data_IF_941212718328
#
_entry.id   IF_941212718328
#
_cell.length_a   1.000
_cell.length_b   1.000
_cell.length_c   1.000
_cell.angle_alpha   90.00
_cell.angle_beta   90.00
_cell.angle_gamma   90.00
#
_symmetry.space_group_name_H-M   'P 1'
#
loop_
_entity.id
_entity.type
_entity.pdbx_description
1 polymer ?
#
# COMPACT_ATOMS: atom_id res chain seq x y z
N UNK A 1 -24.63 -25.03 3.70
CA UNK A 1 -23.49 -24.52 4.16
C UNK A 1 -22.20 -25.88 4.22
N UNK A 2 -21.37 -25.32 3.99
CA UNK A 2 -20.16 -26.47 3.96
C UNK A 2 -19.66 -27.05 5.29
N UNK A 3 -19.93 -28.41 5.25
CA UNK A 3 -19.73 -29.36 6.85
C UNK A 3 -18.49 -28.69 7.37
N UNK A 4 -17.21 -28.35 7.28
CA UNK A 4 -16.58 -27.65 7.54
C UNK A 4 -16.48 -25.71 7.68
N UNK A 5 -17.27 -25.28 7.16
CA UNK A 5 -17.53 -23.34 7.32
C UNK A 5 -17.14 -23.02 5.74
N UNK A 6 -16.49 -22.17 5.80
CA UNK A 6 -15.62 -21.32 5.30
C UNK A 6 -14.39 -20.51 5.78
N UNK A 7 -13.20 -20.98 5.03
CA UNK A 7 -12.10 -20.39 5.13
C UNK A 7 -11.38 -19.26 4.52
N UNK A 8 -10.88 -18.41 4.76
CA UNK A 8 -10.45 -16.79 4.38
C UNK A 8 -9.01 -16.96 4.53
N UNK A 9 -8.33 -16.32 3.56
CA UNK A 9 -6.57 -16.31 3.13
C UNK A 9 -6.83 -14.48 3.70
N UNK A 10 -6.60 -13.78 4.61
CA UNK A 10 -6.58 -12.32 4.49
C UNK A 10 -4.87 -12.15 4.85
N UNK A 11 -4.71 -10.89 4.22
CA UNK A 11 -3.48 -10.73 4.14
C UNK A 11 -3.19 -9.02 4.61
N UNK A 12 -3.14 -10.14 6.52
CA UNK A 12 -2.72 -9.22 7.45
C UNK A 12 -2.31 -9.81 8.73
N UNK A 13 -1.93 -9.94 9.56
CA UNK A 13 -1.54 -10.78 10.88
C UNK A 13 -3.10 -10.11 11.28
N UNK A 14 -4.11 -11.12 11.64
CA UNK A 14 -5.15 -10.61 12.95
C UNK A 14 -4.75 -10.85 14.11
N UNK A 15 -5.63 -9.85 15.02
CA UNK A 15 -6.70 -8.71 14.21
C UNK A 15 -6.03 -7.57 13.64
N UNK A 16 -4.94 -7.34 13.57
CA UNK A 16 -5.06 -6.05 13.25
C UNK A 16 -5.04 -5.95 11.39
N UNK A 17 -5.58 -4.98 10.98
CA UNK A 17 -6.34 -4.70 9.82
C UNK A 17 -7.34 -5.16 9.14
N UNK A 18 -8.37 -5.44 9.74
CA UNK A 18 -9.78 -6.19 9.43
C UNK A 18 -10.60 -5.56 8.15
N UNK A 19 -10.43 -5.71 7.14
CA UNK A 19 -10.93 -5.08 6.01
C UNK A 19 -10.94 -5.56 4.69
N UNK A 20 -11.15 -4.07 3.66
CA UNK A 20 -10.94 -4.88 2.31
C UNK A 20 -9.01 -4.69 1.81
N UNK A 21 -8.46 -3.59 2.80
CA UNK A 21 -7.25 -3.10 2.39
C UNK A 21 -6.08 -3.10 3.50
N UNK A 22 -5.91 -4.05 4.09
CA UNK A 22 -5.17 -4.30 4.89
C UNK A 22 -3.34 -4.17 4.07
N UNK A 23 -3.36 -4.51 3.18
CA UNK A 23 -1.68 -4.25 2.48
C UNK A 23 -1.39 -2.66 2.62
N UNK A 24 -2.54 -2.42 2.31
CA UNK A 24 -2.41 -0.63 1.60
C UNK A 24 -1.86 -0.12 3.10
N UNK A 25 -3.15 -0.82 4.23
CA UNK A 25 -3.09 -0.14 5.30
C UNK A 25 -1.63 -0.09 6.22
N UNK A 26 -1.13 -1.32 6.37
CA UNK A 26 0.23 -1.52 6.62
C UNK A 26 1.39 -0.97 6.15
N UNK A 27 1.42 -0.65 4.70
CA UNK A 27 2.52 0.07 4.55
C UNK A 27 2.31 1.63 4.64
N UNK A 28 0.86 2.51 4.79
CA UNK A 28 0.80 3.41 4.68
C UNK A 28 0.89 4.09 6.28
N UNK A 29 0.95 3.57 7.12
CA UNK A 29 1.13 3.26 8.39
C UNK A 29 2.58 3.14 9.09
N UNK A 30 3.20 2.64 7.98
CA UNK A 30 4.57 2.60 8.54
C UNK A 30 4.90 1.52 8.87
N UNK A 31 3.79 0.25 9.13
CA UNK A 31 4.54 -0.82 9.12
C UNK A 31 5.72 -1.64 9.04
N UNK A 32 6.62 -2.72 9.67
CA UNK A 32 7.52 -2.84 9.00
C UNK A 32 7.30 -4.52 8.89
N UNK A 33 7.15 -5.12 9.62
CA UNK A 33 6.37 -6.30 9.03
C UNK A 33 4.54 -6.36 9.03
N UNK A 34 4.14 -7.32 8.28
CA UNK A 34 2.70 -7.82 7.72
C UNK A 34 2.76 -9.41 7.82
N UNK A 35 1.79 -9.60 7.34
CA UNK A 35 1.67 -11.21 6.92
C UNK A 35 0.44 -11.80 6.35
N UNK A 36 -0.25 -12.88 6.49
CA UNK A 36 -0.98 -13.27 5.82
C UNK A 36 -1.93 -14.53 6.96
N UNK A 37 -3.24 -14.43 7.25
CA UNK A 37 -4.02 -14.88 8.14
C UNK A 37 -4.64 -15.89 7.69
N UNK A 38 -4.55 -17.34 7.76
CA UNK A 38 -5.79 -17.91 7.44
C UNK A 38 -7.20 -18.14 8.83
N UNK A 39 -8.13 -18.05 8.52
CA UNK A 39 -9.52 -18.06 9.08
C UNK A 39 -10.43 -18.32 9.09
N UNK A 40 -11.74 -19.00 10.15
CA UNK A 40 -12.72 -19.10 9.84
C UNK A 40 -13.69 -18.24 9.68
N UNK A 41 -14.44 -17.41 8.76
CA UNK A 41 -15.73 -16.92 8.24
C UNK A 41 -16.33 -16.88 9.04
N UNK A 42 -17.19 -15.57 9.88
CA UNK A 42 -17.59 -15.68 11.06
C UNK A 42 -18.51 -14.28 10.13
N UNK A 43 -19.83 -13.90 11.32
CA UNK A 43 -20.83 -12.79 11.00
C UNK A 43 -19.90 -11.51 10.54
N UNK A 44 -19.22 -11.43 12.12
CA UNK A 44 -18.77 -10.25 11.92
C UNK A 44 -17.38 -9.52 11.10
N UNK A 45 -17.11 -8.63 10.49
CA UNK A 45 -15.31 -8.70 10.01
C UNK A 45 -14.32 -8.80 9.80
N UNK A 46 -13.70 -10.23 9.57
CA UNK A 46 -12.66 -10.66 9.62
C UNK A 46 -12.59 -11.07 11.00
N UNK A 47 -13.37 -11.83 11.53
CA UNK A 47 -13.48 -11.75 12.85
C UNK A 47 -13.00 -13.16 13.93
N UNK A 48 -13.16 -14.14 13.19
CA UNK A 48 -13.22 -15.52 13.19
C UNK A 48 -11.93 -16.06 13.52
N UNK A 49 -11.67 -16.96 14.18
CA UNK A 49 -11.06 -17.73 14.86
C UNK A 49 -9.74 -18.41 14.02
N UNK A 50 -8.98 -18.02 14.52
CA UNK A 50 -7.39 -18.32 12.90
C UNK A 50 -6.79 -19.72 13.20
N UNK A 51 -6.33 -20.43 12.58
CA UNK A 51 -6.34 -21.66 11.92
C UNK A 51 -4.57 -21.75 11.58
N UNK A 52 -3.94 -20.52 11.17
CA UNK A 52 -2.53 -20.45 10.95
C UNK A 52 -2.14 -19.09 10.09
N UNK A 53 -0.82 -18.44 10.73
CA UNK A 53 -0.35 -16.93 9.92
C UNK A 53 1.20 -17.30 9.51
N UNK A 54 1.49 -16.53 8.71
CA UNK A 54 2.77 -16.40 7.95
C UNK A 54 3.54 -14.93 7.91
N UNK A 55 4.52 -14.49 8.48
CA UNK A 55 5.18 -12.98 8.45
C UNK A 55 5.64 -12.71 7.19
N UNK A 56 5.15 -11.52 6.94
CA UNK A 56 6.44 -11.23 5.90
C UNK A 56 6.39 -9.88 6.28
N UNK A 57 8.12 -9.26 5.56
CA UNK A 57 8.91 -7.99 6.10
C UNK A 57 8.47 -7.29 5.23
N UNK A 58 7.83 -5.61 5.30
CA UNK A 58 7.55 -4.69 4.65
C UNK A 58 9.32 -3.94 4.13
N UNK A 59 9.50 -4.30 2.75
CA UNK A 59 10.38 -3.55 2.91
C UNK A 59 10.52 -2.01 2.20
N UNK A 60 11.55 -1.19 2.51
CA UNK A 60 11.28 0.73 2.56
C UNK A 60 10.65 1.20 1.02
N UNK A 61 10.83 -0.15 -0.04
CA UNK A 61 10.80 0.53 -1.14
C UNK A 61 9.34 -0.38 -1.69
N UNK A 62 8.83 -1.20 -0.65
CA UNK A 62 7.80 -2.29 -1.77
C UNK A 62 6.82 -1.43 -1.47
N UNK A 63 6.02 -1.45 -2.93
CA UNK A 63 4.57 -0.95 -3.11
C UNK A 63 3.46 -2.07 -2.49
N UNK A 64 1.91 -1.60 -2.97
CA UNK A 64 1.26 -2.37 -2.10
C UNK A 64 0.86 -3.55 -3.15
N UNK A 65 1.19 -3.29 -4.28
CA UNK A 65 1.75 -4.23 -5.41
C UNK A 65 2.70 -5.28 -5.19
N UNK A 66 3.90 -5.25 -4.89
CA UNK A 66 5.18 -5.86 -4.78
C UNK A 66 5.07 -6.99 -3.33
N UNK A 67 4.03 -6.05 -2.56
CA UNK A 67 3.58 -6.79 -1.09
C UNK A 67 2.58 -7.46 -1.60
N UNK A 68 1.77 -7.56 -2.26
CA UNK A 68 0.59 -8.38 -2.58
C UNK A 68 1.64 -9.77 -3.44
N UNK A 69 2.06 -9.44 -4.14
CA UNK A 69 2.41 -10.65 -5.21
C UNK A 69 3.15 -11.74 -4.06
N UNK A 70 4.32 -11.40 -3.10
CA UNK A 70 5.09 -11.94 -2.44
C UNK A 70 3.89 -12.77 -1.33
N UNK A 71 2.97 -12.17 -0.87
CA UNK A 71 1.81 -12.58 -0.03
C UNK A 71 1.08 -13.70 -0.45
N UNK A 72 0.34 -13.60 -1.72
CA UNK A 72 0.28 -14.52 -2.66
C UNK A 72 0.61 -15.88 -2.94
N UNK A 73 2.25 -15.62 -2.74
CA UNK A 73 2.85 -16.45 -3.08
C UNK A 73 3.18 -17.77 -1.49
N UNK A 74 3.27 -16.99 -0.11
CA UNK A 74 3.07 -17.24 1.01
C UNK A 74 1.86 -17.82 1.38
N UNK A 75 0.76 -17.39 1.18
CA UNK A 75 -0.45 -17.51 1.73
C UNK A 75 -0.59 -18.61 1.18
N UNK A 76 -0.67 -18.61 -0.54
CA UNK A 76 -1.08 -19.97 -1.00
C UNK A 76 -0.82 -21.26 0.00
N UNK A 77 0.74 -21.12 -0.22
CA UNK A 77 1.32 -21.93 0.77
C UNK A 77 0.17 -22.81 1.94
N UNK A 78 0.48 -21.57 2.82
CA UNK A 78 -0.35 -21.37 4.76
C UNK A 78 -1.73 -21.78 3.92
N UNK A 79 -2.45 -21.28 3.03
CA UNK A 79 -3.80 -21.72 2.89
C UNK A 79 -4.02 -23.28 2.13
N UNK A 80 -3.05 -24.02 1.71
CA UNK A 80 -3.17 -25.33 1.44
C UNK A 80 -2.71 -26.05 2.18
N UNK A 81 -1.84 -25.63 3.20
CA UNK A 81 -1.61 -26.62 4.67
C UNK A 81 -2.73 -26.58 5.75
N UNK A 82 -3.25 -24.98 5.62
CA UNK A 82 -4.15 -25.03 6.48
C UNK A 82 -5.64 -26.28 6.09
N UNK A 83 -6.15 -26.34 4.89
CA UNK A 83 -7.16 -27.19 4.03
C UNK A 83 -6.90 -28.49 4.67
N UNK A 84 -5.52 -28.83 4.34
CA UNK A 84 -4.73 -30.62 4.52
C UNK A 84 -5.36 -31.08 6.07
N UNK A 85 -4.70 -29.64 7.24
CA UNK A 85 -4.76 -30.00 8.45
C UNK A 85 -6.62 -29.62 9.08
N UNK A 86 -7.30 -29.06 8.15
CA UNK A 86 -8.51 -29.26 8.49
C UNK A 86 -9.27 -30.57 8.06
N UNK A 87 -8.69 -31.01 7.07
CA UNK A 87 -8.92 -32.42 6.44
C UNK A 87 -8.61 -33.17 7.49
N UNK A 88 -7.56 -33.54 7.97
CA UNK A 88 -6.98 -34.71 9.05
C UNK A 88 -7.93 -34.55 10.24
N UNK A 89 -8.09 -33.24 10.57
CA UNK A 89 -8.59 -32.91 12.33
C UNK A 89 -7.50 -32.37 12.87
N UNK A 90 -6.23 -32.31 12.40
CA UNK A 90 -5.37 -31.85 13.08
C UNK A 90 -5.37 -30.47 13.55
N UNK A 91 -5.58 -29.40 12.73
CA UNK A 91 -5.82 -28.12 13.52
C UNK A 91 -7.29 -27.93 14.05
N UNK A 92 -6.68 -27.05 15.70
CA UNK A 92 -8.27 -26.37 15.67
C UNK A 92 -7.85 -24.90 15.59
N UNK A 93 -8.74 -24.12 15.02
CA UNK A 93 -8.72 -23.02 14.96
C UNK A 93 -8.76 -21.92 16.51
N UNK A 94 -7.92 -20.93 16.73
CA UNK A 94 -7.61 -20.23 17.95
C UNK A 94 -8.43 -18.82 17.69
N UNK A 95 -9.26 -18.36 18.88
CA UNK A 95 -10.09 -17.19 18.76
C UNK A 95 -9.21 -16.20 18.41
N UNK A 96 -9.00 -14.86 17.80
CA UNK A 96 -8.33 -13.70 18.07
C UNK A 96 -8.60 -13.07 18.94
N UNK A 97 -7.35 -12.21 20.14
CA UNK A 97 -6.92 -11.42 20.50
C UNK A 97 -8.34 -10.79 20.48
N UNK A 98 -8.45 -10.01 21.85
CA UNK A 98 -9.46 -8.89 21.78
C UNK A 98 -8.83 -7.53 21.71
N UNK A 99 -7.35 -7.60 22.02
CA UNK A 99 -6.09 -6.57 21.58
C UNK A 99 -5.99 -6.05 20.34
N UNK A 100 -5.33 -5.16 20.50
CA UNK A 100 -4.78 -4.80 18.72
C UNK A 100 -5.35 -5.04 17.48
N UNK A 101 -7.30 -5.25 17.69
CA UNK A 101 -8.05 -4.65 16.44
C UNK A 101 -7.83 -3.09 15.88
N UNK A 102 -7.64 -3.28 14.38
CA UNK A 102 -7.69 -2.32 13.53
C UNK A 102 -8.57 -2.69 12.03
N UNK A 103 -8.41 -1.17 11.24
CA UNK A 103 -9.58 -1.68 10.22
C UNK A 103 -8.73 -1.33 8.91
N UNK A 104 -8.98 -1.86 7.78
CA UNK A 104 -8.68 -1.38 6.86
C UNK A 104 -9.84 -1.48 5.50
N UNK A 105 -10.79 -0.27 5.70
CA UNK A 105 -11.61 0.13 4.87
C UNK A 105 -10.84 0.12 3.54
N UNK A 106 -11.47 -0.52 2.18
CA UNK A 106 -11.56 -0.13 1.14
C UNK A 106 -11.33 1.34 0.52
N UNK A 107 -9.93 1.29 0.10
CA UNK A 107 -9.35 2.75 -0.51
C UNK A 107 -10.29 3.28 -1.97
N UNK A 108 -10.59 4.31 -1.47
CA UNK A 108 -11.22 4.96 -3.24
C UNK A 108 -10.08 5.67 -4.07
N UNK A 109 -10.52 5.83 -5.04
CA UNK A 109 -9.80 7.09 -6.46
C UNK A 109 -9.62 7.80 -5.55
N UNK A 110 -10.09 8.54 -4.97
CA UNK A 110 -10.16 9.99 -4.12
C UNK A 110 -8.81 10.16 -3.34
N UNK A 111 -8.98 9.04 -2.70
CA UNK A 111 -7.92 8.74 -1.16
C UNK A 111 -6.58 8.70 -1.59
N UNK A 112 -6.72 8.01 -3.57
CA UNK A 112 -5.32 8.50 -3.99
C UNK A 112 -4.58 9.72 -4.52
N UNK A 113 -4.88 10.62 -4.12
CA UNK A 113 -5.09 11.95 -3.98
C UNK A 113 -3.87 12.64 -2.93
N UNK A 114 -2.88 12.82 -3.07
CA UNK A 114 -1.60 13.29 -2.54
C UNK A 114 -1.32 14.64 -1.79
N UNK A 115 -1.90 14.92 -0.81
CA UNK A 115 -1.43 15.75 -0.07
C UNK A 115 -0.11 16.37 0.37
N UNK A 116 0.61 17.32 -0.51
CA UNK A 116 1.49 17.92 -0.26
C UNK A 116 2.01 18.14 0.74
N UNK A 117 1.12 19.02 1.83
CA UNK A 117 1.09 19.51 2.81
C UNK A 117 1.97 18.76 4.11
N UNK A 118 1.24 17.08 4.08
CA UNK A 118 2.07 16.27 4.45
C UNK A 118 3.49 16.16 4.68
N UNK A 119 4.14 15.71 5.66
CA UNK A 119 6.05 15.03 5.86
C UNK A 119 6.32 14.16 4.47
N UNK A 120 7.12 14.41 3.91
CA UNK A 120 7.70 13.48 2.91
C UNK A 120 7.80 11.64 2.95
N UNK A 121 8.06 11.39 4.70
CA UNK A 121 7.77 9.86 4.42
C UNK A 121 6.18 9.34 3.94
N UNK A 122 5.38 10.56 4.52
CA UNK A 122 3.94 10.13 4.94
C UNK A 122 3.26 10.24 3.51
N UNK A 123 3.70 10.92 2.89
CA UNK A 123 3.91 10.96 1.13
C UNK A 123 4.00 10.08 0.81
N UNK A 124 5.31 9.40 1.06
CA UNK A 124 6.23 8.26 0.21
C UNK A 124 5.31 6.83 0.33
N UNK A 125 5.22 6.82 1.45
CA UNK A 125 3.68 6.08 2.09
C UNK A 125 2.66 5.76 1.53
N UNK A 126 2.42 6.86 1.22
CA UNK A 126 1.05 7.14 0.78
C UNK A 126 0.80 6.48 -0.62
N UNK A 127 1.96 6.96 -1.35
CA UNK A 127 1.90 6.69 -2.67
C UNK A 127 2.33 5.39 -3.18
N UNK A 128 3.32 4.64 -2.09
CA UNK A 128 3.53 3.23 -2.14
C UNK A 128 2.00 2.66 -2.26
N UNK A 129 1.32 2.80 -1.01
CA UNK A 129 0.10 2.05 0.06
C UNK A 129 -0.57 1.60 -1.15
N UNK A 130 -0.78 2.71 -2.25
CA UNK A 130 -2.11 2.72 -3.08
C UNK A 130 -1.18 2.67 -4.51
N UNK A 131 -0.54 2.40 -4.85
CA UNK A 131 0.69 1.69 -6.30
C UNK A 131 -0.12 -0.08 -6.55
N UNK A 132 -0.04 -0.16 -7.20
CA UNK A 132 -0.62 0.19 -8.50
C UNK A 132 -2.11 0.80 -8.30
N UNK A 133 -2.56 0.05 -7.65
CA UNK A 133 -4.27 0.46 -7.41
C UNK A 133 -4.52 0.98 -6.23
N UNK A 134 -5.34 2.14 -6.26
CA UNK A 134 -5.77 2.61 -7.27
C UNK A 134 -5.17 3.79 -8.15
N UNK A 135 -4.24 4.05 -7.44
CA UNK A 135 -2.92 4.87 -8.18
C UNK A 135 -2.47 6.14 -7.25
N UNK A 136 -2.01 6.47 -6.68
CA UNK A 136 -1.28 7.87 -6.46
C UNK A 136 -1.87 9.07 -7.52
N UNK A 137 -2.29 10.10 -7.19
CA UNK A 137 -2.53 10.98 -8.13
C UNK A 137 -2.17 12.56 -7.86
N UNK A 138 -2.16 13.48 -8.38
CA UNK A 138 -2.15 14.92 -8.22
C UNK A 138 -3.02 15.16 -9.31
N UNK A 139 -2.85 17.42 -9.06
CA UNK A 139 -3.33 18.50 -9.75
C UNK A 139 -2.28 19.00 -10.53
N UNK A 140 -1.95 18.92 -11.57
CA UNK A 140 -0.66 20.37 -12.26
C UNK A 140 -1.59 20.93 -13.13
N UNK A 141 -1.73 22.03 -12.81
CA UNK A 141 -2.74 22.94 -13.65
C UNK A 141 -4.15 22.55 -13.39
N UNK A 142 -5.09 21.87 -14.17
CA UNK A 142 -6.61 21.66 -14.62
C UNK A 142 -5.55 20.03 -14.76
N UNK A 143 -4.63 19.52 -14.91
CA UNK A 143 -4.29 17.97 -15.45
C UNK A 143 -3.94 17.18 -14.25
N UNK A 144 -5.26 15.91 -13.67
CA UNK A 144 -4.98 15.05 -13.31
C UNK A 144 -3.98 13.93 -13.30
N UNK A 145 -2.39 13.88 -13.04
CA UNK A 145 -1.25 13.09 -13.21
C UNK A 145 -1.50 11.94 -12.36
N UNK A 146 -0.94 10.68 -12.81
CA UNK A 146 -1.22 9.75 -11.80
C UNK A 146 0.45 9.93 -11.35
N UNK A 147 0.78 9.57 -10.18
CA UNK A 147 2.40 9.15 -10.05
C UNK A 147 2.67 7.92 -9.11
N UNK A 148 3.82 7.59 -9.94
CA UNK A 148 4.37 6.41 -9.40
C UNK A 148 5.14 6.98 -8.09
N UNK A 149 5.96 5.39 -7.51
CA UNK A 149 6.78 5.77 -6.24
C UNK A 149 7.79 7.09 -6.72
N UNK A 150 8.18 7.59 -5.71
CA UNK A 150 9.00 9.10 -5.24
C UNK A 150 10.25 8.47 -4.71
N UNK A 151 11.23 9.21 -4.49
CA UNK A 151 12.18 9.59 -3.55
C UNK A 151 12.36 10.52 -2.53
N UNK A 152 12.66 10.33 -0.93
CA UNK A 152 12.82 11.72 -0.23
C UNK A 152 14.26 12.42 -0.45
N UNK A 153 14.39 13.09 -0.55
CA UNK A 153 15.43 14.10 -1.20
C UNK A 153 15.79 14.86 0.02
N UNK A 154 16.47 14.56 1.22
CA UNK A 154 16.91 15.39 2.29
C UNK A 154 17.90 16.21 1.61
N UNK A 155 18.59 16.29 0.76
CA UNK A 155 20.08 16.94 0.69
C UNK A 155 19.24 18.36 -0.50
N UNK A 156 18.26 18.37 -0.71
CA UNK A 156 17.80 19.25 -1.50
C UNK A 156 17.34 20.63 -0.91
N UNK A 157 17.45 21.90 -1.23
CA UNK A 157 16.61 23.21 -0.70
C UNK A 157 15.19 22.61 -0.32
N UNK A 158 14.40 23.45 0.78
CA UNK A 158 12.70 23.14 1.00
C UNK A 158 12.48 23.39 0.01
N UNK A 159 11.21 23.22 -0.35
CA UNK A 159 10.53 24.02 -1.37
C UNK A 159 9.02 24.27 -0.44
N UNK A 160 8.24 25.00 -0.95
CA UNK A 160 7.13 25.14 -0.06
C UNK A 160 6.13 23.65 -0.69
N UNK A 161 5.17 23.33 -0.01
CA UNK A 161 4.22 22.66 -0.12
C UNK A 161 3.32 22.59 -2.18
N UNK A 162 3.49 21.20 -2.82
CA UNK A 162 3.05 21.46 -3.55
C UNK A 162 3.73 22.41 -4.76
N UNK A 163 4.73 23.15 -4.79
CA UNK A 163 5.51 23.75 -5.75
C UNK A 163 6.41 22.55 -6.32
N UNK A 164 6.58 22.69 -7.57
CA UNK A 164 6.89 21.73 -8.47
C UNK A 164 8.75 22.27 -9.05
N UNK A 165 9.84 22.38 -9.04
CA UNK A 165 10.76 22.75 -9.23
C UNK A 165 11.46 21.59 -9.82
N UNK A 166 11.95 21.90 -11.66
CA UNK A 166 12.57 20.97 -12.46
C UNK A 166 13.78 21.57 -12.66
N UNK A 167 15.33 20.68 -12.80
CA UNK A 167 16.13 20.67 -12.62
C UNK A 167 16.86 19.42 -13.52
N UNK A 168 18.60 19.66 -13.98
CA UNK A 168 19.14 18.60 -14.05
C UNK A 168 19.16 17.10 -13.52
N UNK A 169 19.04 17.50 -12.34
CA UNK A 169 18.76 16.35 -11.09
C UNK A 169 17.29 15.63 -11.20
N UNK A 170 16.76 16.29 -12.03
CA UNK A 170 15.20 15.80 -11.75
C UNK A 170 13.55 16.91 -11.07
N UNK A 171 12.82 16.26 -11.18
CA UNK A 171 11.78 16.71 -10.79
C UNK A 171 11.47 16.44 -9.68
N UNK A 172 11.25 17.41 -8.68
CA UNK A 172 11.42 17.76 -6.80
C UNK A 172 9.56 18.47 -6.71
N UNK A 173 9.00 17.91 -6.11
CA UNK A 173 7.87 18.94 -5.15
C UNK A 173 7.83 19.10 -4.11
N UNK A 174 7.75 19.79 -3.10
CA UNK A 174 7.77 20.61 -2.14
C UNK A 174 6.73 20.00 -0.82
N UNK A 175 7.23 19.17 0.33
CA UNK A 175 5.96 18.74 1.34
C UNK A 175 6.13 19.59 1.99
N UNK A 176 5.34 19.23 3.44
CA UNK A 176 5.80 19.65 5.05
C UNK A 176 6.71 19.49 5.61
N UNK A 177 8.02 18.63 4.43
CA UNK A 177 9.17 18.86 5.78
C UNK A 177 10.23 19.13 4.28
N UNK A 178 11.04 17.92 3.72
CA UNK A 178 12.03 17.82 2.99
C UNK A 178 11.18 17.55 1.76
N UNK A 179 12.08 18.15 0.81
CA UNK A 179 10.87 17.91 -0.91
C UNK A 179 11.08 16.40 -1.44
N UNK A 180 9.90 15.64 -2.31
CA UNK A 180 10.20 14.32 -2.68
C UNK A 180 10.91 14.14 -4.62
N UNK A 181 11.74 13.74 -5.26
CA UNK A 181 11.59 13.75 -6.14
C UNK A 181 11.06 12.27 -7.17
N UNK A 182 10.01 13.04 -8.18
CA UNK A 182 9.53 11.79 -8.79
C UNK A 182 10.02 11.07 -9.77
N UNK A 183 9.90 9.99 -9.75
CA UNK A 183 10.54 9.06 -10.54
C UNK A 183 9.65 8.82 -11.70
N UNK A 184 8.51 8.65 -11.91
CA UNK A 184 7.40 8.08 -13.13
C UNK A 184 6.19 9.07 -12.77
N UNK A 185 5.41 8.77 -13.64
CA UNK A 185 4.21 9.82 -14.00
C UNK A 185 3.51 9.43 -15.06
N UNK A 186 2.45 9.60 -14.99
CA UNK A 186 1.09 8.93 -16.28
C UNK A 186 0.74 10.44 -15.98
N UNK A 187 0.44 11.51 -17.15
CA UNK A 187 -0.57 12.57 -17.93
C UNK A 187 -2.06 11.73 -18.36
N UNK A 188 -3.06 12.87 -18.59
CA UNK A 188 -4.28 11.97 -19.27
C UNK A 188 -3.40 11.69 -20.47
N UNK A 189 -4.35 10.14 -20.91
CA UNK A 189 -4.03 9.92 -22.20
C UNK A 189 -2.83 9.48 -22.41
N UNK A 190 -1.73 9.33 -21.68
CA UNK A 190 -0.19 8.73 -21.70
C UNK A 190 0.15 7.58 -21.35
N UNK A 191 0.85 7.12 -21.65
CA UNK A 191 1.85 5.73 -20.82
C UNK A 191 2.67 6.81 -19.66
N UNK A 192 2.78 5.74 -18.74
CA UNK A 192 4.09 5.99 -17.66
C UNK A 192 5.22 6.56 -18.32
N UNK A 193 5.48 7.43 -17.60
CA UNK A 193 6.90 7.84 -18.12
C UNK A 193 8.03 8.25 -17.27
N UNK A 194 8.84 8.40 -17.47
CA UNK A 194 10.09 9.31 -15.96
C UNK A 194 9.44 11.06 -16.59
N UNK A 195 9.71 10.89 -14.84
CA UNK A 195 9.20 12.71 -14.31
C UNK A 195 10.02 13.45 -15.03
N UNK A 196 11.43 13.74 -15.11
CA UNK A 196 12.22 14.41 -15.51
C UNK A 196 11.97 15.11 -17.36
N UNK A 197 11.80 13.49 -18.36
CA UNK A 197 11.18 13.46 -19.08
C UNK A 197 9.65 14.30 -19.80
N UNK A 198 9.26 14.30 -18.98
CA UNK A 198 8.31 14.74 -18.75
C UNK A 198 7.96 16.33 -18.97
N UNK A 199 8.51 17.02 -17.65
CA UNK A 199 9.24 18.16 -17.48
C UNK A 199 9.69 18.68 -18.39
N UNK A 200 10.59 18.14 -19.18
CA UNK A 200 11.42 18.91 -20.28
C UNK A 200 10.11 19.29 -22.02
N UNK A 201 9.45 18.49 -22.05
CA UNK A 201 8.22 18.42 -22.49
C UNK A 201 7.37 19.58 -22.20
N UNK A 202 7.22 19.39 -21.13
CA UNK A 202 5.85 20.62 -20.26
C UNK A 202 6.36 22.03 -20.45
N UNK A 203 7.41 22.39 -20.08
CA UNK A 203 8.19 23.73 -20.20
C UNK A 203 8.22 23.91 -18.76
N UNK A 204 8.45 23.07 -17.68
CA UNK A 204 8.13 23.62 -16.59
C UNK A 204 9.27 24.23 -15.55
N UNK A 205 9.94 24.79 -16.25
CA UNK A 205 11.19 25.48 -15.55
C UNK A 205 11.29 26.61 -16.48
N UNK A 206 10.91 27.52 -17.24
CA UNK A 206 10.64 29.18 -17.84
C UNK A 206 9.56 30.05 -16.98
#
# INVERSE_FOLDING_TARGET
VPARGWINLHFSLLPAWRGAAPVQAAIATGDTVTGATTFQIEPSLDSGPVYGVVTETIRPTDTAGDLLDRLAVSGAALLATTLDGIADGALTPVPQPADGVSLAPKITVEQGRVRWDLPAHVIDRHIRSVTPSPGAWTMIGDMRVKLGPVSIDDAAEVLPPGVIRADRAGVRVGTGSVPVLLGQLQPPGKKLMNAADWARGARLGD
#
